data_IF_917480048023
#
_entry.id   IF_917480048023
#
_cell.length_a   1.000
_cell.length_b   1.000
_cell.length_c   1.000
_cell.angle_alpha   90.00
_cell.angle_beta   90.00
_cell.angle_gamma   90.00
#
_symmetry.space_group_name_H-M   'P 1'
#
loop_
_entity.id
_entity.type
_entity.pdbx_description
1 polymer ?
#
# COMPACT_ATOMS: atom_id res chain seq x y z
N UNK A 1 -17.35 -8.49 -19.03
CA UNK A 1 -17.31 -9.16 -17.34
C UNK A 1 -15.34 -8.50 -16.94
N UNK A 2 -14.39 -8.44 -18.30
CA UNK A 2 -12.86 -8.35 -17.81
C UNK A 2 -12.81 -6.79 -16.86
N UNK A 3 -13.47 -5.45 -17.40
CA UNK A 3 -12.99 -4.71 -17.15
C UNK A 3 -13.98 -4.15 -15.27
N UNK A 4 -14.95 -4.82 -15.19
CA UNK A 4 -15.60 -4.74 -13.91
C UNK A 4 -14.81 -5.86 -12.83
N UNK A 5 -13.71 -7.05 -13.29
CA UNK A 5 -12.63 -8.00 -12.42
C UNK A 5 -11.72 -6.90 -12.29
N UNK A 6 -10.94 -6.29 -13.17
CA UNK A 6 -10.15 -5.25 -12.97
C UNK A 6 -9.97 -4.44 -11.87
N UNK A 7 -11.50 -3.30 -12.06
CA UNK A 7 -11.71 -2.41 -10.79
C UNK A 7 -11.91 -3.06 -9.85
N UNK A 8 -12.93 -4.31 -9.78
CA UNK A 8 -12.73 -4.82 -8.44
C UNK A 8 -10.88 -5.25 -7.77
N UNK A 9 -10.40 -6.02 -8.66
CA UNK A 9 -9.03 -5.90 -8.39
C UNK A 9 -8.22 -4.79 -7.89
N UNK A 10 -7.88 -3.81 -8.48
CA UNK A 10 -7.60 -2.21 -8.15
C UNK A 10 -8.02 -1.59 -6.76
N UNK A 11 -9.54 -1.95 -6.87
CA UNK A 11 -10.14 -1.17 -5.93
C UNK A 11 -9.85 -1.89 -4.43
N UNK A 12 -10.21 -3.07 -4.34
CA UNK A 12 -9.78 -3.84 -2.97
C UNK A 12 -8.23 -3.90 -2.95
N UNK A 13 -7.44 -3.90 -3.93
CA UNK A 13 -5.91 -3.05 -3.52
C UNK A 13 -5.91 -2.14 -3.16
N UNK A 14 -6.75 -1.15 -3.56
CA UNK A 14 -6.38 0.61 -2.79
C UNK A 14 -6.84 0.47 -1.84
N UNK A 15 -8.12 -0.29 -1.37
CA UNK A 15 -8.39 -0.06 0.00
C UNK A 15 -7.54 -0.80 1.08
N UNK A 16 -6.96 -1.73 0.69
CA UNK A 16 -6.24 -2.71 1.95
C UNK A 16 -4.49 -1.95 2.01
N UNK A 17 -3.93 -1.12 0.82
CA UNK A 17 -2.79 -0.74 0.67
C UNK A 17 -3.48 1.38 1.80
N UNK A 18 -4.36 1.37 1.49
CA UNK A 18 -4.83 2.88 2.48
C UNK A 18 -4.80 2.41 3.68
N UNK A 19 -5.79 1.44 4.33
CA UNK A 19 -5.81 1.11 5.75
C UNK A 19 -4.14 0.84 6.23
N UNK A 20 -3.48 0.00 5.67
CA UNK A 20 -2.35 -0.40 6.40
C UNK A 20 -1.77 0.51 6.59
N UNK A 21 -1.45 1.49 5.28
CA UNK A 21 -0.61 3.16 5.64
C UNK A 21 -0.61 3.73 6.28
N UNK A 22 -2.36 3.66 6.31
CA UNK A 22 -3.10 4.65 7.85
C UNK A 22 -2.71 4.30 8.69
N UNK A 23 -2.52 2.62 9.29
CA UNK A 23 -2.11 2.18 10.54
C UNK A 23 -0.67 2.23 10.74
N UNK A 24 0.36 2.16 9.48
CA UNK A 24 1.75 1.90 9.99
C UNK A 24 2.58 3.84 9.67
N UNK A 25 1.67 4.57 9.16
CA UNK A 25 2.09 6.14 9.48
C UNK A 25 1.48 6.61 10.41
N UNK A 26 -0.08 6.21 10.96
CA UNK A 26 -0.13 6.49 12.24
C UNK A 26 0.30 5.95 13.64
N UNK A 27 1.21 4.97 13.47
CA UNK A 27 2.15 4.90 14.26
C UNK A 27 3.30 5.44 14.63
N UNK A 28 3.73 5.42 13.34
CA UNK A 28 5.26 5.81 13.09
C UNK A 28 5.22 7.17 14.14
N UNK A 29 3.91 8.22 13.80
CA UNK A 29 3.85 9.58 14.34
C UNK A 29 3.20 9.34 16.12
N UNK A 30 2.87 8.36 16.00
CA UNK A 30 2.77 8.30 17.82
C UNK A 30 4.03 8.07 18.36
N UNK A 31 4.73 7.01 17.46
CA UNK A 31 5.63 6.76 18.37
C UNK A 31 6.96 7.67 18.43
N UNK A 32 7.21 8.73 17.80
CA UNK A 32 7.71 10.16 17.09
C UNK A 32 7.18 10.86 18.23
N UNK A 33 5.80 11.02 18.40
CA UNK A 33 5.61 11.62 19.45
C UNK A 33 5.99 11.84 20.36
N UNK A 34 6.46 10.20 21.20
CA UNK A 34 6.38 10.04 22.47
C UNK A 34 7.83 10.21 22.92
N UNK A 35 8.69 10.24 21.51
CA UNK A 35 10.14 9.97 21.55
C UNK A 35 10.64 10.51 20.44
N UNK A 36 10.97 11.72 20.49
CA UNK A 36 11.62 12.20 19.22
C UNK A 36 12.86 12.14 18.84
N UNK A 37 13.62 11.68 19.97
CA UNK A 37 15.32 11.19 19.28
C UNK A 37 14.98 9.94 18.56
N UNK A 38 13.98 8.97 18.52
CA UNK A 38 14.09 8.13 17.88
C UNK A 38 13.79 8.76 16.36
N UNK A 39 13.27 9.58 15.82
CA UNK A 39 12.01 10.18 14.44
C UNK A 39 13.13 9.46 13.41
N UNK A 40 14.36 9.33 12.99
CA UNK A 40 15.11 9.12 11.71
C UNK A 40 15.02 7.09 11.71
N UNK A 41 15.24 6.83 13.20
CA UNK A 41 14.80 5.14 13.10
C UNK A 41 13.05 4.70 12.88
N UNK A 42 12.62 5.86 13.71
CA UNK A 42 10.58 4.82 12.91
C UNK A 42 10.69 5.44 11.49
N UNK A 43 11.09 6.86 11.01
CA UNK A 43 10.93 7.03 9.69
C UNK A 43 11.41 6.17 9.00
N UNK A 44 12.29 5.93 8.72
CA UNK A 44 12.93 4.44 8.14
C UNK A 44 11.99 3.18 7.98
N UNK A 45 12.00 2.55 9.50
CA UNK A 45 10.83 1.71 9.72
C UNK A 45 9.76 1.78 9.02
N UNK A 46 9.13 2.90 9.11
CA UNK A 46 7.96 3.12 8.76
C UNK A 46 7.68 3.51 7.20
N UNK A 47 8.73 3.94 6.67
CA UNK A 47 8.80 3.73 4.63
C UNK A 47 9.32 1.86 4.00
N UNK A 48 10.00 1.19 5.32
CA UNK A 48 10.03 -0.10 4.97
C UNK A 48 8.94 -0.60 4.64
N UNK A 49 7.84 -0.47 6.07
CA UNK A 49 6.80 -1.14 6.23
C UNK A 49 5.63 -0.49 4.63
N UNK A 50 5.57 1.05 4.95
CA UNK A 50 4.58 1.73 3.52
C UNK A 50 4.62 0.76 2.21
N UNK A 51 6.42 0.72 2.19
CA UNK A 51 6.88 -0.22 0.88
C UNK A 51 6.93 -1.70 0.58
N UNK A 52 6.07 -2.34 1.72
CA UNK A 52 6.00 -3.95 1.83
C UNK A 52 4.26 -3.43 1.37
N UNK A 53 3.74 -2.59 2.24
CA UNK A 53 2.74 -2.66 1.90
C UNK A 53 1.76 -2.55 0.27
N UNK A 54 2.43 -1.38 -0.02
CA UNK A 54 2.24 -0.75 -1.78
C UNK A 54 2.81 -2.75 -3.13
N UNK A 55 3.33 -3.22 -2.09
CA UNK A 55 3.78 -4.28 -3.03
C UNK A 55 2.42 -5.11 -3.74
N UNK A 56 1.30 -5.34 -2.90
CA UNK A 56 0.11 -6.14 -3.63
C UNK A 56 -0.73 -5.18 -3.81
N UNK A 57 -1.02 -4.30 -4.03
CA UNK A 57 -1.82 -2.88 -4.98
C UNK A 57 -0.81 -2.97 -6.49
N UNK A 58 0.06 -2.97 -5.96
CA UNK A 58 1.08 -2.54 -7.69
C UNK A 58 1.11 -3.82 -8.20
N UNK A 59 1.09 -4.93 -7.40
CA UNK A 59 0.53 -6.72 -8.30
C UNK A 59 -0.95 -6.59 -8.66
N UNK A 60 -1.50 -5.88 -7.70
CA UNK A 60 -2.82 -6.08 -8.52
C UNK A 60 -2.93 -5.39 -9.25
N UNK A 61 -2.75 -4.05 -9.91
CA UNK A 61 -2.85 -3.30 -10.74
C UNK A 61 -1.96 -3.61 -12.35
N UNK A 62 -0.60 -4.30 -11.90
CA UNK A 62 -0.10 -5.10 -12.96
C UNK A 62 -0.87 -5.98 -13.63
N UNK A 63 -1.46 -6.93 -13.03
CA UNK A 63 -2.53 -8.09 -13.09
C UNK A 63 -3.60 -7.17 -14.36
N UNK A 64 -4.32 -5.82 -13.54
CA UNK A 64 -5.65 -5.98 -13.97
C UNK A 64 -5.37 -5.33 -15.28
N UNK A 65 -4.05 -4.42 -16.09
CA UNK A 65 -3.79 -4.06 -16.91
C UNK A 65 -3.13 -5.34 -18.50
N UNK A 66 -2.76 -6.54 -17.39
CA UNK A 66 -2.02 -7.44 -18.36
C UNK A 66 -3.28 -7.93 -18.95
N UNK A 67 -4.49 -8.72 -18.02
CA UNK A 67 -5.80 -8.98 -18.38
C UNK A 67 -5.90 -8.62 -19.15
N UNK A 68 -6.66 -6.87 -19.04
CA UNK A 68 -7.56 -6.05 -19.73
C UNK A 68 -6.87 -5.29 -21.12
N UNK A 69 -5.54 -5.45 -21.34
CA UNK A 69 -4.63 -4.85 -22.81
C UNK A 69 -4.07 -5.79 -23.43
N UNK A 70 -3.72 -6.73 -22.63
CA UNK A 70 -2.66 -8.04 -23.52
C UNK A 70 -2.95 -9.21 -23.80
N UNK A 71 -3.37 -10.02 -22.45
CA UNK A 71 -3.99 -11.19 -22.57
C UNK A 71 -5.30 -11.34 -23.08
N UNK A 72 -6.08 -10.58 -23.79
CA UNK A 72 -7.48 -10.50 -24.52
C UNK A 72 -7.19 -11.56 -25.90
#
# INVERSE_FOLDING_TARGET
MEFLAAAIAIGLGALGAGIGNGLIVGRAIEGISRQPELRGTLQTTMFIGVGLVEALPVISLVFALLFTFVLK
#
